data_IF_601664817602
#
_entry.id   IF_601664817602
#
_cell.length_a   1.000
_cell.length_b   1.000
_cell.length_c   1.000
_cell.angle_alpha   90.00
_cell.angle_beta   90.00
_cell.angle_gamma   90.00
#
_symmetry.space_group_name_H-M   'P 1'
#
loop_
_entity.id
_entity.type
_entity.pdbx_description
1 polymer ?
#
# COMPACT_ATOMS: atom_id res chain seq x y z
N UNK A 1 -20.70 7.16 -29.82
CA UNK A 1 -19.75 6.61 -29.06
C UNK A 1 -20.75 5.19 -28.59
N UNK A 2 -20.63 4.03 -29.32
CA UNK A 2 -21.82 2.90 -28.39
C UNK A 2 -20.84 2.44 -27.32
N UNK A 3 -21.05 2.46 -25.95
CA UNK A 3 -20.61 2.52 -24.64
C UNK A 3 -21.12 1.11 -24.41
N UNK A 4 -20.78 -0.09 -24.83
CA UNK A 4 -21.04 -0.51 -24.10
C UNK A 4 -20.89 -2.03 -22.67
N UNK A 5 -19.67 -1.00 -22.14
CA UNK A 5 -18.91 -1.35 -20.51
C UNK A 5 -18.53 -0.55 -20.55
N UNK A 6 -18.45 -0.30 -18.78
CA UNK A 6 -17.59 0.58 -18.18
C UNK A 6 -16.81 0.01 -17.11
N UNK A 7 -15.48 0.84 -17.11
CA UNK A 7 -14.59 -0.27 -15.64
C UNK A 7 -14.37 1.50 -14.83
N UNK A 8 -15.09 1.52 -14.07
CA UNK A 8 -14.82 2.67 -13.13
C UNK A 8 -13.80 2.40 -12.17
N UNK A 9 -12.85 3.48 -12.00
CA UNK A 9 -11.93 3.47 -10.81
C UNK A 9 -12.04 4.48 -9.55
N UNK A 10 -12.68 4.12 -8.36
CA UNK A 10 -12.85 4.63 -7.37
C UNK A 10 -14.10 5.34 -7.50
N UNK A 11 -14.79 5.34 -6.31
CA UNK A 11 -16.34 6.72 -6.06
C UNK A 11 -16.00 7.64 -5.88
N UNK A 12 -16.33 8.69 -6.94
CA UNK A 12 -16.18 9.53 -6.28
C UNK A 12 -16.93 10.84 -7.17
N UNK A 13 -16.87 12.26 -6.31
CA UNK A 13 -17.85 13.27 -7.46
C UNK A 13 -18.10 13.38 -8.92
N UNK A 14 -16.61 13.25 -9.32
CA UNK A 14 -16.31 13.28 -10.84
C UNK A 14 -16.65 12.43 -11.66
N UNK A 15 -16.58 10.99 -11.10
CA UNK A 15 -16.64 9.97 -11.72
C UNK A 15 -18.40 9.65 -11.69
N UNK A 16 -18.73 9.80 -10.75
CA UNK A 16 -19.95 10.14 -10.96
C UNK A 16 -20.83 10.73 -11.38
N UNK A 17 -20.33 12.14 -11.69
CA UNK A 17 -20.91 13.38 -12.82
C UNK A 17 -20.70 12.32 -14.23
N UNK A 18 -19.27 11.62 -14.43
CA UNK A 18 -19.35 11.19 -15.34
C UNK A 18 -19.90 10.34 -15.91
N UNK A 19 -20.78 9.38 -14.58
CA UNK A 19 -21.34 8.19 -14.76
C UNK A 19 -22.74 8.21 -15.12
N UNK A 20 -23.48 9.49 -14.63
CA UNK A 20 -24.56 10.12 -14.74
C UNK A 20 -24.92 10.65 -15.98
N UNK A 21 -24.05 11.16 -16.62
CA UNK A 21 -23.80 11.25 -17.94
C UNK A 21 -24.42 10.27 -19.06
N UNK A 22 -22.95 9.70 -19.06
CA UNK A 22 -23.06 8.28 -19.77
C UNK A 22 -24.22 7.61 -19.54
N UNK A 23 -25.29 7.79 -18.31
CA UNK A 23 -26.23 6.62 -18.47
C UNK A 23 -27.45 7.19 -18.85
N UNK A 24 -27.61 8.55 -18.73
CA UNK A 24 -28.52 9.62 -19.66
C UNK A 24 -28.34 9.30 -21.27
N UNK A 25 -27.45 9.37 -21.52
CA UNK A 25 -27.13 8.60 -23.02
C UNK A 25 -27.15 7.48 -23.45
N UNK A 26 -26.63 6.65 -22.28
CA UNK A 26 -26.90 4.96 -22.61
C UNK A 26 -27.80 4.48 -21.55
N UNK A 27 -28.77 3.97 -21.72
CA UNK A 27 -29.84 3.18 -20.66
C UNK A 27 -29.29 1.88 -20.62
N UNK A 28 -28.58 1.41 -21.17
CA UNK A 28 -27.97 -0.43 -21.22
C UNK A 28 -26.77 -0.83 -20.94
N UNK A 29 -26.01 0.81 -20.15
CA UNK A 29 -25.13 0.43 -19.06
C UNK A 29 -24.73 -0.45 -18.34
N UNK A 30 -23.85 -1.06 -18.36
CA UNK A 30 -23.04 -1.91 -17.67
C UNK A 30 -21.71 -2.08 -17.24
N UNK A 31 -21.09 -3.08 -16.19
CA UNK A 31 -20.00 -2.56 -15.93
C UNK A 31 -19.60 -3.37 -14.78
N UNK A 32 -17.90 -2.35 -14.19
CA UNK A 32 -17.70 -2.51 -13.12
C UNK A 32 -17.01 -1.70 -12.31
N UNK A 33 -17.01 -1.23 -11.41
CA UNK A 33 -16.50 -0.65 -10.38
C UNK A 33 -15.10 -0.94 -9.37
N UNK A 34 -14.11 -0.76 -9.47
CA UNK A 34 -12.95 -0.66 -8.50
C UNK A 34 -12.98 -0.14 -7.31
N UNK A 35 -13.01 -1.02 -6.47
CA UNK A 35 -12.90 -0.33 -4.63
C UNK A 35 -11.61 -0.31 -4.70
N UNK A 36 -11.05 1.03 -4.21
CA UNK A 36 -9.52 0.49 -3.84
C UNK A 36 -9.29 0.56 -1.92
N UNK A 37 -10.32 1.17 -1.34
CA UNK A 37 -10.63 1.78 -0.51
C UNK A 37 -11.74 2.12 0.64
N UNK A 38 -11.99 1.54 1.96
CA UNK A 38 -13.09 1.96 2.29
C UNK A 38 -13.74 4.02 1.95
N UNK A 39 -14.46 3.70 1.29
CA UNK A 39 -14.61 5.68 0.82
C UNK A 39 -15.74 5.92 1.71
N UNK A 40 -16.48 5.11 2.60
CA UNK A 40 -16.78 5.68 3.71
C UNK A 40 -15.95 6.16 4.99
N UNK A 41 -15.13 5.71 5.61
CA UNK A 41 -14.17 6.03 6.12
C UNK A 41 -13.35 7.45 5.61
N UNK A 42 -12.87 7.09 4.18
CA UNK A 42 -12.39 8.32 3.64
C UNK A 42 -13.06 9.74 3.49
N UNK A 43 -14.57 9.78 3.51
CA UNK A 43 -15.05 10.88 3.23
C UNK A 43 -15.87 11.44 5.01
N UNK A 44 -15.78 10.08 5.87
CA UNK A 44 -16.03 10.68 7.07
C UNK A 44 -14.82 11.13 7.66
N UNK A 45 -13.67 10.88 7.48
CA UNK A 45 -12.60 11.64 7.94
C UNK A 45 -11.97 13.17 7.63
N UNK A 46 -12.53 13.20 6.15
CA UNK A 46 -12.55 14.71 5.53
C UNK A 46 -13.07 15.41 6.17
N UNK A 47 -14.81 15.69 5.77
CA UNK A 47 -15.95 16.22 5.37
C UNK A 47 -16.70 16.12 6.73
N UNK A 48 -16.54 14.67 7.48
CA UNK A 48 -17.54 14.26 8.65
C UNK A 48 -18.74 13.04 8.36
N UNK A 49 -19.80 13.64 9.04
CA UNK A 49 -21.27 13.06 8.95
C UNK A 49 -21.57 13.55 7.55
N UNK A 50 -21.74 14.67 7.00
CA UNK A 50 -21.90 14.50 5.36
C UNK A 50 -21.43 14.38 4.48
N UNK A 51 -20.20 14.02 4.67
CA UNK A 51 -19.39 13.31 4.27
C UNK A 51 -19.18 11.89 3.65
N UNK A 52 -19.69 10.89 4.89
CA UNK A 52 -20.06 9.94 4.68
C UNK A 52 -21.46 9.09 4.33
N UNK A 53 -22.42 10.52 4.44
CA UNK A 53 -23.54 10.70 3.87
C UNK A 53 -23.98 10.68 2.23
N UNK A 54 -23.01 11.32 1.66
CA UNK A 54 -23.26 11.78 0.60
C UNK A 54 -22.05 10.68 -0.19
N UNK A 55 -20.84 10.09 -0.31
CA UNK A 55 -20.32 8.78 -0.24
C UNK A 55 -21.68 7.70 -0.70
N UNK A 56 -22.45 7.39 0.81
CA UNK A 56 -23.70 6.37 0.47
C UNK A 56 -24.55 6.34 -0.37
N UNK A 57 -24.90 7.94 -0.72
CA UNK A 57 -25.65 8.30 -1.71
C UNK A 57 -25.03 7.47 -3.06
N UNK A 58 -24.09 8.26 -3.09
CA UNK A 58 -22.88 7.62 -4.68
C UNK A 58 -22.69 6.10 -4.52
N UNK A 59 -22.54 5.63 -3.44
CA UNK A 59 -22.13 4.49 -3.11
C UNK A 59 -23.46 3.09 -3.52
N UNK A 60 -24.52 3.89 -3.58
CA UNK A 60 -26.06 2.93 -3.66
C UNK A 60 -25.77 3.09 -5.52
N UNK A 61 -26.15 4.91 -5.85
CA UNK A 61 -26.60 4.96 -6.96
C UNK A 61 -25.96 3.95 -8.06
N UNK A 62 -24.23 4.15 -7.82
CA UNK A 62 -23.57 3.62 -8.67
C UNK A 62 -23.65 2.21 -8.62
N UNK A 63 -23.52 1.17 -7.28
CA UNK A 63 -23.54 -0.20 -7.25
C UNK A 63 -24.83 -0.77 -7.77
N UNK A 64 -26.39 -0.19 -7.70
CA UNK A 64 -26.91 -0.31 -8.88
C UNK A 64 -27.36 -1.07 -10.20
N UNK A 65 -25.83 -0.61 -10.76
CA UNK A 65 -25.62 -0.23 -12.10
C UNK A 65 -24.16 -1.00 -12.48
N UNK A 66 -23.54 -1.22 -11.87
CA UNK A 66 -21.99 -1.51 -11.53
C UNK A 66 -21.33 -2.53 -11.20
N UNK A 67 -21.06 -3.74 -10.84
CA UNK A 67 -20.26 -4.61 -9.87
C UNK A 67 -19.21 -4.18 -9.57
N UNK A 68 -18.91 -4.25 -8.14
CA UNK A 68 -18.23 -4.43 -7.32
C UNK A 68 -16.65 -4.76 -7.63
N UNK A 69 -15.38 -4.29 -7.72
CA UNK A 69 -14.56 -5.43 -7.96
C UNK A 69 -13.55 -4.82 -6.73
N UNK A 70 -13.42 -5.59 -5.68
CA UNK A 70 -12.42 -5.35 -4.40
C UNK A 70 -11.23 -5.30 -4.27
N UNK A 71 -10.36 -4.53 -4.01
CA UNK A 71 -8.53 -5.09 -4.08
C UNK A 71 -8.29 -4.94 -2.63
N UNK A 72 -9.29 -4.11 -1.30
CA UNK A 72 -8.94 -4.80 -0.10
C UNK A 72 -9.82 -5.24 0.77
N UNK A 73 -9.51 -5.90 1.91
CA UNK A 73 -10.47 -6.71 2.72
C UNK A 73 -11.44 -5.89 3.78
N UNK A 74 -11.07 -4.68 3.75
CA UNK A 74 -11.70 -3.62 4.54
C UNK A 74 -12.57 -2.47 3.82
N UNK A 75 -14.07 -3.10 3.36
CA UNK A 75 -14.45 -2.18 2.70
C UNK A 75 -16.11 -2.48 3.28
N UNK A 76 -16.31 -1.06 4.18
CA UNK A 76 -18.18 -1.25 4.27
C UNK A 76 -19.22 -1.61 3.47
N UNK A 77 -20.33 -1.85 4.04
CA UNK A 77 -21.58 -1.46 3.42
C UNK A 77 -21.49 -3.28 2.09
N UNK A 78 -20.71 -4.04 1.65
CA UNK A 78 -20.57 -4.92 0.47
C UNK A 78 -21.27 -6.24 0.96
N UNK A 79 -21.85 -6.28 2.34
CA UNK A 79 -22.69 -8.14 2.44
C UNK A 79 -24.10 -8.16 1.39
N UNK A 80 -24.67 -6.80 1.02
CA UNK A 80 -25.82 -7.05 0.21
C UNK A 80 -25.32 -7.08 -1.45
N UNK A 81 -24.04 -6.79 -1.70
CA UNK A 81 -23.41 -6.78 -3.36
C UNK A 81 -22.90 -8.00 -3.29
N UNK A 82 -23.11 -8.24 -4.95
CA UNK A 82 -22.03 -9.88 -5.48
C UNK A 82 -20.78 -8.84 -5.72
N UNK A 83 -19.31 -9.79 -5.59
CA UNK A 83 -18.64 -8.51 -5.90
C UNK A 83 -17.21 -9.38 -6.02
N UNK A 84 -16.48 -9.06 -7.47
CA UNK A 84 -14.78 -9.87 -7.22
C UNK A 84 -14.41 -9.14 -6.66
N UNK A 85 -13.14 -10.14 -5.84
CA UNK A 85 -12.19 -9.91 -5.51
C UNK A 85 -10.52 -10.25 -6.29
N UNK A 86 -10.04 -8.81 -6.08
CA UNK A 86 -8.71 -9.48 -7.02
C UNK A 86 -7.43 -8.25 -6.45
N UNK A 87 -6.38 -9.25 -6.33
CA UNK A 87 -5.38 -8.31 -5.46
C UNK A 87 -4.02 -8.06 -6.34
N UNK A 88 -4.00 -6.36 -6.28
CA UNK A 88 -3.19 -5.55 -7.71
C UNK A 88 -1.95 -5.98 -7.13
N UNK A 89 -1.48 -6.27 -8.38
CA UNK A 89 0.09 -6.24 -7.87
C UNK A 89 0.83 -5.07 -9.34
N UNK A 90 2.08 -4.89 -8.75
CA UNK A 90 2.92 -3.66 -9.88
C UNK A 90 4.11 -4.74 -10.18
N UNK A 91 4.53 -6.06 -9.34
CA UNK A 91 5.53 -6.79 -10.02
C UNK A 91 5.82 -7.52 -11.06
N UNK A 92 6.45 -6.71 -11.67
CA UNK A 92 7.50 -7.64 -13.32
C UNK A 92 8.35 -8.60 -12.33
N UNK A 93 8.98 -9.24 -13.83
CA UNK A 93 10.34 -9.87 -13.24
C UNK A 93 11.28 -9.18 -12.79
N UNK A 94 11.54 -8.22 -13.30
CA UNK A 94 12.86 -7.32 -12.83
C UNK A 94 12.88 -7.49 -11.04
N UNK A 95 11.81 -7.44 -10.71
CA UNK A 95 11.71 -7.33 -9.33
C UNK A 95 11.97 -8.66 -8.19
N UNK A 96 12.12 -9.84 -9.29
CA UNK A 96 12.88 -11.12 -8.62
C UNK A 96 13.83 -11.66 -9.38
N UNK A 97 14.79 -10.77 -9.85
CA UNK A 97 15.63 -11.03 -10.53
C UNK A 97 17.11 -10.46 -9.97
N UNK A 98 18.27 -10.72 -10.20
CA UNK A 98 19.49 -9.61 -9.04
C UNK A 98 19.73 -9.64 -7.93
N UNK A 99 19.03 -10.41 -7.14
CA UNK A 99 19.31 -10.22 -5.61
C UNK A 99 20.83 -9.68 -4.96
N UNK A 100 20.76 -8.27 -4.55
CA UNK A 100 21.73 -8.26 -3.73
C UNK A 100 21.81 -8.53 -2.29
N UNK A 101 23.09 -9.07 -1.75
CA UNK A 101 23.03 -9.35 -0.05
C UNK A 101 23.21 -8.69 0.29
N UNK A 102 22.61 -8.41 1.59
CA UNK A 102 21.85 -7.28 2.35
C UNK A 102 23.06 -7.06 3.30
N UNK A 103 23.70 -5.82 3.27
CA UNK A 103 24.47 -5.82 4.65
C UNK A 103 23.77 -5.96 5.96
N UNK A 104 24.22 -6.47 6.78
CA UNK A 104 23.74 -6.72 8.23
C UNK A 104 24.38 -6.32 9.43
N UNK A 105 25.13 -5.38 8.79
CA UNK A 105 26.17 -4.88 10.23
C UNK A 105 25.84 -3.87 11.15
N UNK A 106 24.79 -3.08 10.49
CA UNK A 106 23.73 -1.98 10.96
C UNK A 106 22.55 -2.09 10.89
N UNK A 107 21.48 -1.64 11.50
CA UNK A 107 20.02 -1.50 10.73
C UNK A 107 19.99 -0.47 9.53
N UNK A 108 20.13 -1.34 8.56
CA UNK A 108 19.80 -0.23 7.42
C UNK A 108 18.27 -0.31 6.55
N UNK A 109 17.42 1.06 7.52
CA UNK A 109 16.16 1.26 7.30
C UNK A 109 15.63 2.27 5.98
N UNK A 110 14.65 1.58 5.46
CA UNK A 110 14.02 1.82 4.46
C UNK A 110 12.56 2.45 4.79
N UNK A 111 11.91 3.33 3.98
CA UNK A 111 10.83 4.30 3.54
C UNK A 111 10.73 4.67 2.45
N UNK A 112 9.76 4.01 1.84
CA UNK A 112 9.25 4.63 0.08
C UNK A 112 7.20 5.08 0.40
N UNK A 113 7.30 6.60 0.21
CA UNK A 113 6.16 6.89 -0.06
C UNK A 113 5.88 8.55 0.31
N UNK A 114 4.26 8.60 0.23
CA UNK A 114 4.20 10.36 0.46
C UNK A 114 4.74 10.47 2.06
N UNK A 115 5.06 11.87 1.95
CA UNK A 115 5.87 11.99 3.55
C UNK A 115 4.11 13.09 3.98
N UNK A 116 3.73 12.54 4.37
CA UNK A 116 2.03 13.26 5.04
C UNK A 116 2.08 12.77 6.42
N UNK A 117 1.00 13.12 7.33
CA UNK A 117 0.59 12.51 8.63
C UNK A 117 0.04 11.27 8.96
N UNK A 118 -0.81 10.82 8.08
CA UNK A 118 -1.13 9.74 7.98
C UNK A 118 -0.17 8.32 7.46
N UNK A 119 0.56 8.64 6.82
CA UNK A 119 1.88 8.05 6.89
C UNK A 119 2.58 7.76 7.36
N UNK A 120 2.68 8.41 8.92
CA UNK A 120 3.42 7.97 10.18
C UNK A 120 4.66 8.50 9.85
N UNK A 121 5.54 8.80 8.78
CA UNK A 121 7.03 9.32 8.70
C UNK A 121 7.37 10.40 9.84
N UNK A 122 6.63 11.44 10.59
CA UNK A 122 7.22 12.40 11.63
C UNK A 122 7.28 11.40 12.55
N UNK A 123 6.44 10.57 12.88
CA UNK A 123 6.04 9.49 14.19
C UNK A 123 7.61 8.55 13.83
N UNK A 124 7.78 8.13 13.08
CA UNK A 124 8.45 7.27 12.98
C UNK A 124 10.30 8.24 12.99
N UNK A 125 10.26 9.52 12.89
CA UNK A 125 11.54 10.25 12.75
C UNK A 125 11.49 10.77 14.17
N UNK A 126 10.06 10.80 15.14
CA UNK A 126 10.40 10.75 16.55
C UNK A 126 10.84 9.54 17.49
N UNK A 127 9.92 8.16 17.01
CA UNK A 127 11.14 7.21 17.52
C UNK A 127 12.35 7.29 17.33
N UNK A 128 13.12 7.08 16.47
CA UNK A 128 14.43 6.33 15.95
C UNK A 128 14.93 8.05 16.69
N UNK A 129 14.60 9.07 16.98
CA UNK A 129 15.56 9.84 17.84
C UNK A 129 16.03 8.98 19.63
N UNK A 130 15.10 7.78 19.83
CA UNK A 130 15.67 7.17 21.24
C UNK A 130 16.16 6.21 21.01
N UNK A 131 16.92 5.68 19.66
CA UNK A 131 17.45 4.72 19.19
C UNK A 131 18.61 4.68 20.08
N UNK A 132 18.88 3.51 20.77
CA UNK A 132 20.73 3.33 20.66
C UNK A 132 21.46 2.76 20.19
N UNK A 133 20.61 1.64 19.39
CA UNK A 133 21.32 0.80 17.90
C UNK A 133 21.78 1.38 16.71
N UNK A 134 23.11 1.27 16.48
CA UNK A 134 23.26 1.66 15.03
C UNK A 134 22.36 1.92 14.05
N UNK A 135 22.32 2.64 12.93
CA UNK A 135 20.72 2.74 12.43
C UNK A 135 21.09 3.68 11.14
N UNK A 136 20.65 4.02 9.97
CA UNK A 136 20.69 4.41 8.69
C UNK A 136 19.13 4.40 8.30
N UNK A 137 18.39 5.61 8.22
CA UNK A 137 17.19 5.61 7.57
C UNK A 137 17.09 5.95 6.01
N UNK A 138 17.17 5.45 5.13
CA UNK A 138 16.47 5.87 3.74
C UNK A 138 14.92 6.32 3.76
N UNK A 139 14.63 7.62 3.44
CA UNK A 139 13.43 8.09 2.71
C UNK A 139 13.70 8.80 1.65
N UNK A 140 12.60 7.89 0.52
CA UNK A 140 11.97 7.88 -0.24
C UNK A 140 10.84 8.77 -0.58
N UNK A 141 10.56 10.39 -0.86
CA UNK A 141 9.28 10.81 -1.43
C UNK A 141 9.84 12.66 -0.97
N UNK A 142 8.75 12.75 -1.36
CA UNK A 142 8.55 14.41 -1.87
C UNK A 142 8.93 14.98 -0.46
N UNK A 143 10.35 15.94 -0.54
CA UNK A 143 10.95 16.45 0.44
C UNK A 143 9.61 17.59 0.83
N UNK A 144 9.53 17.79 2.14
CA UNK A 144 9.16 19.26 2.22
C UNK A 144 9.94 20.01 3.11
N UNK A 145 9.98 21.26 3.08
CA UNK A 145 10.46 22.15 3.85
C UNK A 145 10.61 22.26 4.98
N UNK A 146 11.96 22.13 5.80
CA UNK A 146 12.01 22.00 7.66
C UNK A 146 11.81 20.72 8.37
N UNK A 147 12.57 19.67 7.63
CA UNK A 147 12.71 18.15 7.94
C UNK A 147 14.21 18.40 9.35
N UNK A 148 13.78 17.81 10.41
CA UNK A 148 14.97 17.76 11.31
C UNK A 148 15.94 16.90 10.41
N UNK A 149 18.11 17.08 10.86
CA UNK A 149 18.63 16.84 10.27
C UNK A 149 19.09 16.35 11.31
N UNK A 150 19.50 14.66 11.05
CA UNK A 150 20.11 13.81 11.84
C UNK A 150 21.19 13.12 10.45
N UNK A 151 22.23 12.98 10.76
CA UNK A 151 23.51 12.35 9.78
C UNK A 151 23.28 10.75 9.37
N UNK A 152 22.07 10.29 10.26
CA UNK A 152 21.86 9.04 10.01
C UNK A 152 20.77 8.70 8.96
N UNK A 153 19.99 10.20 8.93
CA UNK A 153 18.85 10.07 7.88
C UNK A 153 19.36 10.73 6.99
N UNK A 154 18.96 10.13 5.41
CA UNK A 154 18.92 10.40 4.11
C UNK A 154 17.81 10.43 3.59
N UNK A 155 17.50 11.47 2.95
CA UNK A 155 15.91 12.29 1.84
C UNK A 155 16.54 12.11 0.54
N UNK A 156 15.94 11.33 -0.25
CA UNK A 156 15.83 11.38 -1.49
C UNK A 156 14.29 11.41 -2.21
N UNK A 157 14.37 12.53 -3.64
CA UNK A 157 13.36 12.68 -4.00
C UNK A 157 12.61 11.28 -4.70
N UNK A 158 11.08 11.17 -4.90
CA UNK A 158 10.31 10.64 -5.19
C UNK A 158 10.78 9.78 -6.67
N UNK A 159 10.63 9.08 -7.17
CA UNK A 159 10.97 8.09 -8.58
C UNK A 159 9.99 7.32 -9.03
N UNK A 160 9.72 7.14 -10.44
CA UNK A 160 8.88 6.28 -11.24
C UNK A 160 9.83 5.23 -11.83
N UNK A 161 11.04 5.85 -11.61
CA UNK A 161 11.82 4.53 -12.14
C UNK A 161 12.00 3.06 -11.11
N UNK A 162 11.16 1.98 -12.23
CA UNK A 162 11.65 0.57 -10.99
C UNK A 162 13.02 0.07 -10.92
N UNK A 163 14.41 0.95 -11.89
CA UNK A 163 15.62 0.15 -11.69
C UNK A 163 16.08 1.18 -10.28
N UNK A 164 15.17 2.14 -10.19
CA UNK A 164 15.98 3.18 -8.84
C UNK A 164 15.23 2.88 -7.63
N UNK A 165 13.74 2.51 -7.78
CA UNK A 165 13.20 1.82 -6.47
C UNK A 165 13.37 0.29 -6.13
N UNK A 166 13.91 -0.32 -6.93
CA UNK A 166 15.05 -1.96 -6.46
C UNK A 166 15.96 -1.36 -5.74
N UNK A 167 16.87 -0.24 -6.80
CA UNK A 167 18.20 -0.23 -5.96
C UNK A 167 18.38 0.67 -4.57
N UNK A 168 17.37 1.10 -4.09
CA UNK A 168 17.04 1.55 -2.88
C UNK A 168 16.21 0.42 -1.84
N UNK A 169 15.86 -0.80 -2.18
CA UNK A 169 15.26 -1.59 -1.69
C UNK A 169 16.55 -2.85 -1.09
N UNK A 170 17.52 -2.49 -2.42
CA UNK A 170 18.74 -3.69 -2.11
C UNK A 170 19.54 -2.55 -1.60
N UNK A 171 19.70 -1.21 -1.70
CA UNK A 171 20.78 -0.73 -0.46
C UNK A 171 20.17 -0.89 1.24
N UNK A 172 18.72 -0.87 1.28
CA UNK A 172 19.25 -1.25 3.28
C UNK A 172 18.30 -2.76 3.09
N UNK A 173 18.02 -3.31 4.48
CA UNK A 173 17.73 -4.44 5.11
C UNK A 173 16.88 -4.35 5.33
N UNK A 174 15.77 -3.57 5.91
CA UNK A 174 14.81 -3.87 6.39
C UNK A 174 13.80 -2.32 5.93
N UNK A 175 12.43 -2.72 5.90
CA UNK A 175 11.73 -1.43 5.04
C UNK A 175 10.22 -1.52 6.32
N UNK A 176 10.18 -0.32 6.37
CA UNK A 176 9.39 0.21 7.57
C UNK A 176 8.04 0.53 7.13
N UNK A 177 7.35 0.77 7.02
CA UNK A 177 5.85 0.84 6.68
C UNK A 177 5.13 1.79 7.95
N UNK A 178 5.48 3.15 8.73
CA UNK A 178 4.99 3.60 9.77
C UNK A 178 3.42 4.22 9.42
N UNK A 179 2.82 3.81 8.51
CA UNK A 179 1.18 4.16 8.53
C UNK A 179 0.42 3.95 9.80
N UNK A 180 -0.56 5.31 9.78
CA UNK A 180 -1.84 4.80 10.24
C UNK A 180 -2.91 4.07 9.98
N UNK A 181 -2.79 4.52 8.54
CA UNK A 181 -3.95 3.81 7.86
C UNK A 181 -3.05 3.16 6.17
N UNK A 182 -3.99 2.11 5.92
CA UNK A 182 -3.44 1.10 4.86
C UNK A 182 -4.91 0.38 4.28
N UNK A 183 -5.19 0.74 3.00
CA UNK A 183 -5.94 -0.23 2.62
C UNK A 183 -4.94 -1.83 1.66
N UNK A 184 -3.97 -1.05 0.80
CA UNK A 184 -3.33 -2.14 0.01
C UNK A 184 -2.35 -1.43 -0.50
N UNK A 185 -1.15 -1.72 0.66
CA UNK A 185 0.19 -0.80 0.79
C UNK A 185 1.07 -1.71 -0.11
N UNK A 186 1.06 -1.66 -1.59
CA UNK A 186 1.92 -1.78 -2.69
C UNK A 186 3.66 -2.18 -2.10
N UNK A 187 3.94 -1.27 -1.56
CA UNK A 187 5.71 -1.50 -0.98
C UNK A 187 6.07 -2.17 -0.28
N UNK A 188 4.73 -2.75 0.51
CA UNK A 188 4.91 -4.69 1.24
C UNK A 188 5.26 -5.45 0.23
N UNK A 189 4.84 -5.49 -0.93
CA UNK A 189 5.04 -6.55 -1.85
C UNK A 189 6.19 -6.17 -2.77
N UNK A 190 6.47 -4.89 -2.55
CA UNK A 190 7.78 -4.52 -3.13
C UNK A 190 9.14 -5.06 -2.74
N UNK A 191 9.03 -5.06 -1.41
CA UNK A 191 9.84 -5.02 0.14
C UNK A 191 10.14 -6.47 -0.49
N UNK A 192 9.00 -6.88 -0.03
CA UNK A 192 9.04 -8.82 0.13
C UNK A 192 9.40 -9.56 -1.07
N UNK A 193 9.51 -8.57 -2.50
CA UNK A 193 10.15 -9.28 -3.89
C UNK A 193 11.06 -9.26 -4.08
N UNK A 194 11.86 -8.28 -2.66
CA UNK A 194 13.09 -7.93 -3.03
C UNK A 194 14.07 -8.53 -1.98
N UNK A 195 13.39 -9.99 -1.08
CA UNK A 195 13.07 -10.21 0.05
C UNK A 195 14.20 -9.73 1.38
N UNK A 196 13.37 -8.21 1.41
CA UNK A 196 13.44 -7.60 2.51
C UNK A 196 12.20 -7.78 3.61
N UNK A 197 12.70 -7.50 4.76
CA UNK A 197 11.68 -7.90 5.94
C UNK A 197 10.93 -6.23 5.93
N UNK A 198 9.59 -6.86 6.36
CA UNK A 198 8.95 -5.89 6.66
C UNK A 198 8.65 -5.21 7.72
N UNK A 199 8.73 -4.09 8.73
CA UNK A 199 7.89 -3.77 9.98
C UNK A 199 6.90 -2.87 9.37
N UNK A 200 5.43 -3.36 10.36
CA UNK A 200 4.34 -2.57 10.65
C UNK A 200 4.13 -2.25 11.85
N UNK A 201 3.09 -0.98 12.15
CA UNK A 201 3.10 -0.76 13.01
C UNK A 201 1.62 -1.95 13.59
N UNK A 202 0.78 -1.82 14.86
CA UNK A 202 -0.39 -2.37 15.05
C UNK A 202 -1.48 -1.55 14.55
N UNK A 203 -1.57 -0.74 14.17
CA UNK A 203 -2.86 0.08 13.32
C UNK A 203 -2.92 -0.23 12.34
N UNK A 204 -1.80 -1.25 11.60
CA UNK A 204 -1.66 -1.35 10.45
C UNK A 204 -1.63 -2.84 10.21
N UNK A 205 -1.57 -4.04 11.22
CA UNK A 205 -1.37 -4.95 11.24
C UNK A 205 -1.67 -5.99 10.54
N UNK A 206 -3.52 -5.54 10.06
CA UNK A 206 -4.15 -6.22 9.10
C UNK A 206 -3.41 -6.69 7.83
N UNK A 207 -2.73 -5.77 7.25
CA UNK A 207 -1.88 -5.65 6.33
C UNK A 207 -0.80 -6.74 5.98
N UNK A 208 -0.56 -7.59 6.79
CA UNK A 208 0.68 -8.78 7.13
C UNK A 208 -0.51 -10.57 6.72
N UNK A 209 -1.82 -10.52 7.02
CA UNK A 209 -2.31 -11.27 6.04
C UNK A 209 -1.74 -12.77 6.23
N UNK A 210 -1.19 -13.50 5.19
CA UNK A 210 -0.47 -14.82 5.07
C UNK A 210 0.74 -14.49 4.43
N UNK A 211 0.83 -13.46 4.17
CA UNK A 211 3.02 -13.09 3.94
C UNK A 211 3.92 -13.17 4.98
N UNK A 212 5.04 -14.14 4.74
CA UNK A 212 5.78 -13.98 5.89
C UNK A 212 6.88 -12.90 5.46
N UNK A 213 8.01 -12.55 6.17
CA UNK A 213 8.52 -11.91 6.95
C UNK A 213 8.16 -9.93 6.90
N UNK A 214 6.59 -10.08 7.86
CA UNK A 214 6.04 -9.17 8.34
C UNK A 214 6.04 -8.96 9.49
N UNK A 215 6.43 -8.55 10.21
CA UNK A 215 6.45 -8.16 11.41
C UNK A 215 5.74 -6.80 11.96
N UNK A 216 5.16 -7.36 13.10
CA UNK A 216 4.44 -5.74 13.89
C UNK A 216 5.01 -5.78 14.62
N UNK A 217 5.10 -4.14 15.12
CA UNK A 217 6.00 -3.59 16.14
C UNK A 217 4.92 -2.67 16.90
N UNK A 218 4.95 -2.19 18.19
CA UNK A 218 3.98 -0.96 18.80
C UNK A 218 4.86 -0.07 18.62
N UNK A 219 3.98 1.66 18.61
CA UNK A 219 4.64 2.17 18.12
C UNK A 219 5.35 3.35 19.31
N UNK A 220 6.46 2.56 19.96
CA UNK A 220 7.87 3.25 20.98
C UNK A 220 9.14 2.49 20.41
N UNK A 221 10.06 3.13 20.49
CA UNK A 221 11.47 2.97 20.31
C UNK A 221 11.84 1.83 21.07
N UNK A 222 11.50 1.11 22.11
CA UNK A 222 11.77 -0.03 22.61
C UNK A 222 11.52 -1.15 21.51
N UNK A 223 10.19 -1.37 21.47
CA UNK A 223 9.94 -2.19 20.74
C UNK A 223 10.14 -2.42 19.70
N UNK A 224 10.14 -1.18 18.70
CA UNK A 224 10.66 -1.59 17.14
C UNK A 224 11.89 -1.69 17.21
N UNK A 225 13.38 -1.32 18.14
CA UNK A 225 14.75 -1.96 18.44
C UNK A 225 14.72 -2.97 18.80
N UNK A 226 13.66 -3.63 19.89
CA UNK A 226 14.05 -5.19 19.80
C UNK A 226 13.15 -6.03 18.71
N UNK A 227 12.22 -5.69 17.65
CA UNK A 227 11.72 -6.39 16.72
C UNK A 227 13.24 -6.02 15.32
N UNK A 228 13.99 -4.72 15.26
CA UNK A 228 14.92 -4.74 13.88
C UNK A 228 16.34 -5.40 14.56
N UNK A 229 16.33 -6.13 16.17
CA UNK A 229 17.03 -6.71 16.33
C UNK A 229 16.95 -8.45 16.24
N UNK A 230 15.72 -8.40 16.86
CA UNK A 230 15.24 -10.27 16.07
C UNK A 230 15.93 -10.10 14.69
N UNK A 231 15.04 -9.30 13.50
CA UNK A 231 14.94 -9.72 12.04
C UNK A 231 16.70 -9.53 11.96
N UNK A 232 17.38 -8.85 12.51
CA UNK A 232 18.76 -8.74 11.44
C UNK A 232 19.59 -9.97 12.59
N UNK A 233 19.46 -10.69 13.44
CA UNK A 233 19.70 -12.07 13.58
C UNK A 233 19.27 -13.25 12.85
N UNK A 234 17.82 -12.87 12.91
CA UNK A 234 17.57 -14.04 12.29
C UNK A 234 16.77 -14.13 10.66
N UNK A 235 18.16 -12.97 10.13
CA UNK A 235 17.76 -12.42 8.41
C UNK A 235 17.63 -13.51 7.75
N UNK A 236 18.88 -14.59 7.63
CA UNK A 236 18.90 -15.39 6.42
C UNK A 236 17.49 -16.85 6.62
N UNK A 237 17.00 -16.82 7.72
CA UNK A 237 15.80 -17.67 7.72
C UNK A 237 14.88 -17.14 7.78
N UNK A 238 14.83 -15.69 7.89
CA UNK A 238 13.52 -14.62 7.35
C UNK A 238 13.00 -14.20 5.82
N UNK A 239 14.79 -14.13 5.46
CA UNK A 239 14.62 -14.41 3.91
C UNK A 239 14.25 -15.93 2.92
N UNK A 240 14.47 -17.04 3.42
CA UNK A 240 14.04 -18.52 3.16
C UNK A 240 12.50 -18.29 3.60
N UNK A 241 11.88 -17.83 4.70
CA UNK A 241 10.32 -17.78 4.67
C UNK A 241 9.81 -16.75 3.71
N UNK A 242 10.48 -16.04 3.61
CA UNK A 242 9.88 -14.47 2.43
C UNK A 242 9.43 -15.37 0.89
N UNK A 243 10.89 -15.59 0.40
CA UNK A 243 10.96 -16.83 -0.68
C UNK A 243 10.01 -17.62 -1.10
N UNK A 244 9.06 -17.87 0.25
CA UNK A 244 7.91 -18.91 0.02
C UNK A 244 6.54 -18.34 -0.60
N UNK A 245 6.32 -17.06 -0.41
CA UNK A 245 5.35 -15.93 -0.51
C UNK A 245 5.27 -16.26 -2.07
N UNK A 246 3.69 -16.06 -2.22
CA UNK A 246 3.18 -16.42 -3.88
C UNK A 246 2.64 -14.87 -3.99
N UNK A 247 3.80 -14.23 -3.99
CA UNK A 247 3.29 -12.65 -4.82
C UNK A 247 2.97 -12.74 -6.35
N UNK A 248 1.65 -12.47 -6.54
CA UNK A 248 1.23 -12.20 -7.90
C UNK A 248 2.01 -11.37 -8.70
N UNK A 249 2.28 -11.51 -9.67
CA UNK A 249 2.86 -10.41 -10.93
C UNK A 249 1.45 -9.13 -11.23
N UNK A 250 2.36 -8.68 -11.54
CA UNK A 250 1.58 -7.49 -12.76
C UNK A 250 0.55 -7.89 -13.72
N UNK A 251 1.11 -8.69 -14.72
CA UNK A 251 1.12 -9.45 -15.69
C UNK A 251 -0.58 -10.71 -15.11
N UNK A 252 -0.22 -11.44 -14.31
CA UNK A 252 -1.60 -11.93 -13.57
C UNK A 252 -2.47 -11.77 -13.33
N UNK A 253 -2.34 -10.24 -12.36
CA UNK A 253 -3.89 -9.03 -12.10
C UNK A 253 -4.29 -8.56 -13.26
N UNK A 254 -3.48 -8.35 -14.24
CA UNK A 254 -4.03 -7.88 -15.49
C UNK A 254 -4.81 -8.74 -16.30
N UNK A 255 -4.32 -10.09 -16.36
CA UNK A 255 -5.21 -11.14 -16.61
C UNK A 255 -6.41 -11.29 -15.97
N UNK A 256 -6.60 -10.96 -14.99
CA UNK A 256 -7.42 -11.53 -13.84
C UNK A 256 -8.19 -10.51 -14.00
N UNK A 257 -8.32 -9.44 -14.25
CA UNK A 257 -8.72 -8.08 -14.50
C UNK A 257 -9.41 -8.39 -15.94
N UNK A 258 -8.57 -8.89 -16.40
CA UNK A 258 -9.53 -8.71 -18.20
C UNK A 258 -10.46 -9.94 -17.79
N UNK A 259 -9.84 -10.87 -17.16
CA UNK A 259 -11.47 -12.08 -17.30
C UNK A 259 -12.44 -11.35 -16.73
N UNK A 260 -12.36 -10.92 -15.69
CA UNK A 260 -13.86 -10.34 -15.05
C UNK A 260 -14.38 -8.90 -16.23
N UNK A 261 -13.63 -8.43 -16.86
CA UNK A 261 -14.40 -7.47 -17.33
C UNK A 261 -15.50 -7.88 -18.54
N UNK A 262 -14.35 -9.05 -19.49
CA UNK A 262 -14.98 -9.44 -20.56
C UNK A 262 -16.25 -10.39 -20.46
#
# INVERSE_FOLDING_TARGET
LNVQKILMISITPYNYIIFAILIFFHKKINGFVILRSDGFKEYGAKFGFFGEKIYEILYKKILKKLKPIVVTNKISNLKDYDYHKISPSEITDEWKKNFKKPNLKKANLLYIGRIRKEKGVYSLLKLITDFSIKYKLSIVGQKKKNFFIDKNIKFYNETSSIKKIISFYDSNNIFILPSYTEGYPKVILESLSRLRPVIVFNEISHVKKNLKGIFISQRNANDLQKTIGYILKNYSKIQSQIRKNKILSRKKFQNDLIKLIK
#
